data_IF_306748855793
#
_entry.id   IF_306748855793
#
_cell.length_a   1.000
_cell.length_b   1.000
_cell.length_c   1.000
_cell.angle_alpha   90.00
_cell.angle_beta   90.00
_cell.angle_gamma   90.00
#
_symmetry.space_group_name_H-M   'P 1'
#
loop_
_entity.id
_entity.type
_entity.pdbx_description
1 polymer ?
#
# COMPACT_ATOMS: atom_id res chain seq x y z
N UNK A 1 14.01 9.27 -3.96
CA UNK A 1 14.14 9.11 -2.69
C UNK A 1 12.74 7.92 -2.09
N UNK A 2 12.65 7.33 -1.07
CA UNK A 2 11.64 6.49 -0.81
C UNK A 2 11.27 6.69 0.98
N UNK A 3 9.53 6.97 1.49
CA UNK A 3 9.79 6.85 2.64
C UNK A 3 8.07 6.44 2.74
N UNK A 4 7.61 6.26 3.75
CA UNK A 4 6.71 6.33 4.82
C UNK A 4 6.13 7.45 5.21
N UNK A 5 4.37 7.81 5.11
CA UNK A 5 4.15 8.96 5.75
C UNK A 5 3.20 8.50 6.40
N UNK A 6 3.10 8.96 7.75
CA UNK A 6 1.91 8.98 8.44
C UNK A 6 1.14 10.67 8.54
N UNK A 7 0.10 10.71 8.31
CA UNK A 7 -0.90 11.82 7.94
C UNK A 7 -2.11 11.76 9.12
N UNK A 8 -2.50 12.79 9.17
CA UNK A 8 -3.41 13.24 10.31
C UNK A 8 -4.93 13.99 9.37
N UNK A 9 -5.99 13.53 8.95
CA UNK A 9 -6.89 14.97 8.62
C UNK A 9 -7.21 15.78 9.67
N UNK A 10 -8.53 16.44 9.18
CA UNK A 10 -9.08 17.47 10.03
C UNK A 10 -10.03 16.77 10.83
N UNK A 11 -10.64 15.73 10.72
CA UNK A 11 -11.38 14.79 11.04
C UNK A 11 -10.42 14.17 12.49
N UNK A 12 -9.59 14.39 12.47
CA UNK A 12 -8.25 13.51 13.72
C UNK A 12 -7.88 12.07 13.17
N UNK A 13 -8.25 11.59 11.85
CA UNK A 13 -8.14 10.51 11.42
C UNK A 13 -6.67 10.17 10.70
N UNK A 14 -6.19 8.87 10.72
CA UNK A 14 -5.13 8.87 10.23
C UNK A 14 -4.89 8.14 9.08
N UNK A 15 -4.16 8.40 8.88
CA UNK A 15 -3.45 7.31 7.23
C UNK A 15 -2.14 7.32 6.92
N UNK A 16 -1.76 6.30 6.36
CA UNK A 16 -0.10 5.99 5.61
C UNK A 16 0.05 6.01 4.20
N UNK A 17 0.63 6.87 3.87
CA UNK A 17 1.23 6.93 2.12
C UNK A 17 3.35 6.31 2.60
N UNK A 18 2.93 5.70 1.19
CA UNK A 18 4.52 5.01 1.04
C UNK A 18 4.90 5.98 -0.29
N UNK A 19 5.88 6.57 -0.57
CA UNK A 19 5.83 7.71 -1.30
C UNK A 19 7.63 7.08 -2.23
N UNK A 20 7.28 7.42 -3.33
CA UNK A 20 8.66 6.55 -4.54
C UNK A 20 9.07 8.39 -5.16
N UNK A 21 9.87 8.62 -5.52
CA UNK A 21 10.46 9.94 -5.67
C UNK A 21 9.14 11.08 -6.14
N UNK A 22 8.89 10.76 -4.98
CA UNK A 22 7.91 12.23 -4.48
C UNK A 22 6.28 11.88 -4.82
N UNK A 23 6.30 10.84 -5.40
CA UNK A 23 5.08 10.23 -6.04
C UNK A 23 4.39 9.29 -4.90
N UNK A 24 3.11 9.54 -4.78
CA UNK A 24 2.41 8.49 -3.79
C UNK A 24 1.80 7.39 -4.55
N UNK A 25 2.60 6.12 -4.17
CA UNK A 25 2.73 5.03 -4.47
C UNK A 25 1.00 4.52 -4.65
N UNK A 26 1.30 4.20 -2.93
CA UNK A 26 0.16 3.71 -2.14
C UNK A 26 -0.52 4.30 -1.34
N UNK A 27 -1.81 4.08 -0.49
CA UNK A 27 -2.19 4.66 0.87
C UNK A 27 -3.47 4.12 1.18
N UNK A 28 -2.86 3.67 2.52
CA UNK A 28 -4.29 2.81 3.27
C UNK A 28 -5.49 3.86 3.50
N UNK A 29 -6.69 3.32 4.16
CA UNK A 29 -7.65 3.85 4.74
C UNK A 29 -7.57 4.63 6.09
N UNK A 30 -8.54 5.48 6.53
CA UNK A 30 -8.26 6.14 7.38
C UNK A 30 -8.75 5.36 8.83
N UNK A 31 -7.18 5.41 9.55
CA UNK A 31 -7.39 4.64 10.66
C UNK A 31 -7.70 5.81 12.21
N UNK A 32 -8.77 5.36 12.90
CA UNK A 32 -8.74 6.22 14.48
C UNK A 32 -7.45 6.46 15.36
N UNK A 33 -6.40 5.71 14.73
CA UNK A 33 -5.96 5.76 15.91
C UNK A 33 -3.84 5.98 14.81
N UNK A 34 -2.94 6.68 15.91
CA UNK A 34 -1.55 6.72 15.24
C UNK A 34 -0.71 5.39 15.48
N UNK A 35 -1.50 4.40 16.50
CA UNK A 35 -0.73 3.30 16.64
C UNK A 35 -1.18 2.39 15.19
N UNK A 36 -2.53 2.53 14.85
CA UNK A 36 -3.00 1.46 14.00
C UNK A 36 -2.25 1.93 12.53
N UNK A 37 -1.82 3.12 12.23
CA UNK A 37 -1.18 3.25 11.31
C UNK A 37 0.37 2.76 10.94
N UNK A 38 0.54 3.27 11.87
CA UNK A 38 2.25 2.57 12.68
C UNK A 38 2.21 0.97 12.53
N UNK A 39 1.28 0.47 13.51
CA UNK A 39 1.00 -1.21 12.95
C UNK A 39 1.15 -1.66 11.30
N UNK A 40 -0.28 -0.57 11.09
CA UNK A 40 -0.01 -0.72 9.03
C UNK A 40 1.29 -0.69 8.43
N UNK A 41 2.38 0.26 8.65
CA UNK A 41 3.26 0.30 8.09
C UNK A 41 4.47 -1.15 9.14
N UNK A 42 4.40 -1.05 9.69
CA UNK A 42 5.60 -2.26 10.47
C UNK A 42 4.87 -3.55 9.75
N UNK A 43 3.86 -3.66 9.64
CA UNK A 43 3.34 -5.34 8.67
C UNK A 43 3.47 -5.01 7.19
N UNK A 44 3.31 -4.36 6.79
CA UNK A 44 3.89 -3.57 5.50
C UNK A 44 5.34 -4.10 5.53
N UNK A 45 6.56 -3.58 6.32
CA UNK A 45 7.77 -3.51 6.35
C UNK A 45 8.10 -4.81 5.82
N UNK A 46 7.60 -5.48 7.22
CA UNK A 46 7.62 -7.29 7.15
C UNK A 46 7.45 -8.08 6.68
N UNK A 47 6.27 -7.95 5.69
CA UNK A 47 5.33 -8.76 5.13
C UNK A 47 5.78 -8.66 3.67
N UNK A 48 5.62 -7.39 3.36
CA UNK A 48 5.58 -7.42 1.84
C UNK A 48 6.75 -7.70 0.68
N UNK A 49 8.13 -8.06 1.45
CA UNK A 49 9.13 -8.75 0.94
C UNK A 49 8.69 -10.14 0.21
N UNK A 50 8.15 -10.83 1.01
CA UNK A 50 7.86 -12.24 0.47
C UNK A 50 6.45 -12.49 -0.30
N UNK A 51 5.81 -11.37 -0.20
CA UNK A 51 4.46 -11.50 -0.28
C UNK A 51 4.48 -11.88 -1.69
N UNK A 52 3.40 -12.87 -2.41
CA UNK A 52 2.90 -13.43 -3.50
C UNK A 52 1.94 -12.26 -4.56
N UNK A 53 2.60 -12.13 -5.31
CA UNK A 53 1.83 -11.14 -6.10
C UNK A 53 0.81 -12.18 -7.00
N UNK A 54 -0.51 -11.80 -6.99
CA UNK A 54 -1.64 -12.38 -7.44
C UNK A 54 -2.38 -11.51 -8.57
N UNK A 55 -2.75 -11.94 -10.01
CA UNK A 55 -3.39 -11.15 -10.70
C UNK A 55 -4.46 -12.01 -11.17
N UNK A 56 -5.57 -10.83 -10.32
CA UNK A 56 -7.15 -11.39 -10.10
C UNK A 56 -7.96 -11.24 -11.38
N UNK A 57 -7.56 -10.80 -12.50
CA UNK A 57 -7.55 -10.52 -13.72
C UNK A 57 -7.23 -11.60 -14.68
N UNK A 58 -6.62 -12.52 -14.39
CA UNK A 58 -6.60 -14.05 -14.76
C UNK A 58 -6.99 -14.76 -13.67
N UNK A 59 -8.23 -14.35 -13.14
CA UNK A 59 -8.91 -15.42 -11.97
C UNK A 59 -7.84 -16.10 -11.02
N UNK A 60 -6.41 -15.50 -10.46
CA UNK A 60 -5.43 -16.21 -9.83
C UNK A 60 -6.05 -15.81 -8.41
N UNK A 61 -5.82 -17.45 -7.82
CA UNK A 61 -6.45 -17.10 -5.86
C UNK A 61 -5.13 -17.14 -5.13
N UNK A 62 -5.11 -16.24 -3.96
CA UNK A 62 -4.33 -16.47 -2.95
C UNK A 62 -5.07 -16.23 -1.69
N UNK A 63 -3.67 -16.35 -0.86
CA UNK A 63 -4.41 -16.65 0.97
C UNK A 63 -2.87 -16.18 1.71
N UNK A 64 -2.87 -15.62 2.98
CA UNK A 64 -1.63 -14.94 3.51
C UNK A 64 -2.03 -13.45 3.09
N UNK A 65 -0.39 -13.20 2.99
CA UNK A 65 -0.37 -12.01 2.72
C UNK A 65 -0.11 -11.84 1.29
N UNK A 66 -0.37 -10.72 0.44
CA UNK A 66 0.05 -10.46 -0.82
C UNK A 66 -0.36 -9.36 -1.32
N UNK A 67 0.21 -9.42 -2.39
CA UNK A 67 -0.56 -8.19 -3.68
C UNK A 67 -1.34 -8.77 -3.95
N UNK A 68 -2.63 -8.19 -4.92
CA UNK A 68 -3.39 -8.02 -5.91
C UNK A 68 -3.39 -7.21 -6.83
N UNK A 69 -3.42 -7.29 -7.30
CA UNK A 69 -3.62 -6.66 -9.59
C UNK A 69 -5.07 -7.05 -9.36
N UNK A 70 -5.68 -5.90 -9.47
CA UNK A 70 -7.28 -5.83 -9.99
C UNK A 70 -7.57 -4.89 -11.34
N UNK A 71 -8.53 -4.95 -12.10
CA UNK A 71 -8.69 -4.25 -12.78
C UNK A 71 -10.68 -3.17 -12.16
N UNK A 72 -10.54 -1.86 -12.63
CA UNK A 72 -11.11 -0.78 -12.18
C UNK A 72 -12.24 -1.00 -13.75
N UNK A 73 -13.50 -0.59 -13.49
CA UNK A 73 -14.59 -0.43 -14.54
C UNK A 73 -14.33 0.12 -15.52
N UNK A 74 -13.07 0.78 -15.92
CA UNK A 74 -12.75 1.56 -16.68
C UNK A 74 -11.35 1.15 -17.80
N UNK A 75 -11.02 -0.29 -17.29
CA UNK A 75 -10.38 -1.32 -17.96
C UNK A 75 -8.79 -0.69 -16.96
N UNK A 76 -8.64 0.45 -16.32
CA UNK A 76 -7.26 0.71 -15.66
C UNK A 76 -7.22 -0.73 -14.71
N UNK A 77 -5.74 -0.58 -14.03
CA UNK A 77 -5.29 -2.00 -13.32
C UNK A 77 -4.61 -1.39 -11.86
N UNK A 78 -4.67 -1.56 -11.10
CA UNK A 78 -4.72 -0.91 -9.53
C UNK A 78 -3.92 -2.12 -8.55
N UNK A 79 -3.05 -2.01 -7.61
CA UNK A 79 -2.54 -2.87 -6.63
C UNK A 79 -3.32 -2.73 -5.40
N UNK A 80 -3.48 -3.61 -4.94
CA UNK A 80 -4.04 -3.79 -2.98
C UNK A 80 -2.91 -5.17 -3.00
N UNK A 81 -2.10 -4.19 -1.15
CA UNK A 81 -1.93 -4.99 0.01
C UNK A 81 -2.58 -5.63 0.89
N UNK A 82 -2.90 -7.00 1.07
CA UNK A 82 -3.92 -7.80 1.74
C UNK A 82 -3.08 -8.50 2.73
N UNK A 83 -3.63 -7.66 4.11
CA UNK A 83 -3.12 -9.23 4.96
C UNK A 83 -3.29 -10.37 5.45
N UNK A 84 -3.23 -11.27 6.17
CA UNK A 84 -3.03 -12.67 6.03
C UNK A 84 -4.28 -12.39 6.92
N UNK A 85 -5.10 -11.96 7.38
CA UNK A 85 -6.81 -12.02 7.81
C UNK A 85 -7.58 -11.75 6.79
N UNK A 86 -6.94 -11.32 5.25
CA UNK A 86 -7.85 -10.42 4.41
C UNK A 86 -8.20 -9.39 4.48
N UNK A 87 -7.57 -8.28 5.90
CA UNK A 87 -7.68 -7.17 5.36
C UNK A 87 -6.61 -6.40 4.30
N UNK A 88 -7.62 -5.32 3.57
CA UNK A 88 -7.07 -4.42 2.93
C UNK A 88 -5.89 -3.53 3.48
N UNK A 89 -4.53 -3.84 3.34
CA UNK A 89 -3.87 -2.47 4.00
C UNK A 89 -3.40 -1.85 3.43
N UNK A 90 -3.12 -1.54 2.05
CA UNK A 90 -2.90 -0.35 1.23
C UNK A 90 -3.47 -0.76 0.09
N UNK A 91 -3.74 0.95 -0.58
CA UNK A 91 -4.23 0.36 -2.51
C UNK A 91 -3.48 1.74 -3.18
N UNK A 92 -3.31 1.07 -4.82
CA UNK A 92 -2.59 2.14 -5.49
C UNK A 92 -3.72 3.35 -5.83
N UNK A 93 -3.21 3.98 -6.86
CA UNK A 93 -4.14 4.38 -7.86
C UNK A 93 -3.90 3.86 -8.73
N UNK A 94 -5.13 3.98 -10.01
CA UNK A 94 -4.94 3.38 -10.91
C UNK A 94 -3.55 3.46 -12.26
N UNK A 95 -3.45 2.71 -12.97
CA UNK A 95 -2.61 2.42 -14.23
C UNK A 95 -3.60 2.11 -15.85
N UNK A 96 -3.05 2.91 -16.46
CA UNK A 96 -3.25 2.43 -17.69
C UNK A 96 -2.70 0.85 -18.07
N UNK A 97 -1.41 0.50 -17.48
CA UNK A 97 -1.18 -0.96 -17.63
C UNK A 97 -0.92 -1.71 -16.52
N UNK A 98 -1.28 -3.47 -16.75
CA UNK A 98 -0.78 -3.52 -15.68
C UNK A 98 0.69 -4.11 -15.29
N UNK A 99 1.47 -3.68 -16.20
CA UNK A 99 2.90 -3.87 -15.93
C UNK A 99 3.36 -2.63 -15.03
N UNK A 100 2.85 -1.35 -14.75
CA UNK A 100 3.11 -0.58 -14.50
C UNK A 100 1.95 -0.90 -12.60
N UNK A 101 1.48 -1.52 -13.05
CA UNK A 101 0.50 -2.01 -11.51
C UNK A 101 1.57 -2.97 -10.65
N UNK A 102 1.79 -3.92 -11.70
CA UNK A 102 2.96 -5.09 -10.73
C UNK A 102 4.47 -4.43 -10.86
N UNK A 103 4.93 -3.37 -11.46
CA UNK A 103 5.83 -2.62 -10.82
C UNK A 103 5.90 -2.17 -9.54
N UNK A 104 4.40 -1.09 -9.25
CA UNK A 104 4.52 -0.50 -8.25
C UNK A 104 4.67 -1.58 -7.27
N UNK A 105 3.84 -2.72 -7.12
CA UNK A 105 4.48 -4.08 -6.26
C UNK A 105 5.50 -4.27 -6.24
N UNK A 106 6.44 -4.71 -7.07
CA UNK A 106 7.36 -4.94 -7.04
C UNK A 106 8.80 -3.89 -6.14
N UNK A 107 7.95 -2.77 -6.34
CA UNK A 107 8.55 -1.35 -5.32
C UNK A 107 8.61 -1.44 -4.40
N UNK A 108 7.36 -1.55 -4.04
CA UNK A 108 6.96 -1.93 -2.33
C UNK A 108 7.68 -3.04 -1.75
N UNK A 109 7.82 -4.07 -2.52
CA UNK A 109 8.34 -5.18 -2.11
C UNK A 109 9.46 -4.73 -1.60
N UNK A 110 10.55 -4.47 -2.75
CA UNK A 110 11.74 -3.80 -2.76
C UNK A 110 12.04 -2.68 -1.63
N UNK A 111 11.48 -1.49 -1.69
CA UNK A 111 12.14 -0.12 -0.79
C UNK A 111 10.85 -0.31 0.95
N UNK A 112 10.31 -0.39 0.94
CA UNK A 112 9.04 -0.93 2.16
C UNK A 112 10.23 -1.39 3.27
N UNK A 113 10.76 -1.96 2.90
CA UNK A 113 11.26 -2.04 4.23
C UNK A 113 12.40 -1.82 5.21
N UNK A 114 13.18 -1.03 4.55
CA UNK A 114 14.25 0.05 4.88
C UNK A 114 13.57 1.53 4.21
N UNK A 115 12.03 1.25 4.25
CA UNK A 115 11.59 3.35 4.17
C UNK A 115 12.01 3.52 5.38
N UNK A 116 12.38 5.08 5.40
CA UNK A 116 12.20 5.66 6.99
C UNK A 116 10.59 5.80 6.70
N UNK A 117 10.23 6.45 8.21
CA UNK A 117 8.83 6.81 8.99
C UNK A 117 8.82 8.41 9.18
N UNK A 118 7.90 9.07 8.33
CA UNK A 118 8.31 10.61 8.59
C UNK A 118 6.89 10.70 8.84
N UNK A 119 6.60 11.32 10.87
CA UNK A 119 5.55 11.70 11.04
C UNK A 119 4.89 12.87 10.44
N UNK A 120 3.72 12.98 9.95
CA UNK A 120 3.15 14.45 9.47
C UNK A 120 2.27 14.96 10.01
N UNK A 121 2.21 14.28 11.20
CA UNK A 121 0.36 14.71 11.74
C UNK A 121 0.73 15.90 12.43
N UNK A 122 1.37 16.54 12.57
CA UNK A 122 1.61 17.98 13.14
C UNK A 122 1.84 19.66 12.36
N UNK A 123 1.60 18.80 10.99
CA UNK A 123 1.17 19.80 10.01
C UNK A 123 0.13 20.30 10.37
N UNK A 124 0.02 21.69 10.74
CA UNK A 124 -0.97 22.23 10.93
C UNK A 124 -2.07 22.89 9.11
#
# INVERSE_FOLDING_TARGET
MHKFKILKNEKGAFRIQFVYNSEVMVWSENYASKASAKNCIDSIKKNAPDAAIVDLTKEETGSGYRFEIDEAKNGETFIRFRASNGEIMVRSETYSSKSSAKNCAESIKKNAPEAPVEDETDIA
#
